data_IF_328379276359
#
_entry.id   IF_328379276359
#
_cell.length_a   1.000
_cell.length_b   1.000
_cell.length_c   1.000
_cell.angle_alpha   90.00
_cell.angle_beta   90.00
_cell.angle_gamma   90.00
#
_symmetry.space_group_name_H-M   'P 1'
#
loop_
_entity.id
_entity.type
_entity.pdbx_description
1 polymer ?
#
# COMPACT_ATOMS: atom_id res chain seq x y z
N UNK A 1 9.39 -11.78 15.09
CA UNK A 1 8.13 -13.13 14.61
C UNK A 1 9.59 -14.28 14.53
N UNK A 2 8.24 -15.60 14.66
CA UNK A 2 9.50 -16.60 13.96
C UNK A 2 8.59 -17.88 13.53
N UNK A 3 8.81 -18.20 12.17
CA UNK A 3 8.11 -19.14 11.16
C UNK A 3 8.83 -20.34 12.20
N UNK A 4 8.29 -21.36 13.25
CA UNK A 4 8.51 -22.59 13.81
C UNK A 4 7.66 -23.42 13.20
N UNK A 5 7.33 -23.55 12.15
CA UNK A 5 6.38 -24.60 11.46
C UNK A 5 7.62 -25.89 11.07
N UNK A 6 8.49 -25.51 10.97
CA UNK A 6 9.79 -26.50 10.48
C UNK A 6 10.46 -27.29 12.14
N UNK A 7 10.54 -27.06 12.76
CA UNK A 7 10.41 -27.59 14.49
C UNK A 7 9.68 -28.41 14.43
N UNK A 8 8.76 -28.50 13.71
CA UNK A 8 7.50 -29.36 14.23
C UNK A 8 7.42 -30.55 12.90
N UNK A 9 8.39 -30.46 12.16
CA UNK A 9 7.88 -31.38 10.56
C UNK A 9 6.87 -31.03 9.70
N UNK A 10 6.69 -29.50 10.02
CA UNK A 10 5.69 -28.58 8.93
C UNK A 10 6.72 -27.81 8.14
N UNK A 11 5.64 -27.61 7.24
CA UNK A 11 6.32 -25.94 6.65
C UNK A 11 4.98 -25.34 6.82
N UNK A 12 5.43 -23.59 6.31
CA UNK A 12 4.50 -22.37 6.60
C UNK A 12 3.44 -22.47 5.08
N UNK A 13 2.76 -23.50 5.34
CA UNK A 13 2.21 -23.85 3.72
C UNK A 13 1.56 -22.58 3.75
N UNK A 14 0.31 -22.46 4.20
CA UNK A 14 -0.88 -21.39 4.19
C UNK A 14 -0.17 -20.38 3.83
N UNK A 15 0.66 -19.57 4.86
CA UNK A 15 1.26 -18.19 5.18
C UNK A 15 2.47 -17.96 4.16
N UNK A 16 3.04 -19.40 3.51
CA UNK A 16 4.16 -18.97 2.70
C UNK A 16 4.01 -17.94 1.39
N UNK A 17 2.53 -17.86 0.93
CA UNK A 17 2.54 -17.33 -0.10
C UNK A 17 2.52 -15.68 0.26
N UNK A 18 2.62 -15.00 1.16
CA UNK A 18 2.49 -13.55 1.95
C UNK A 18 3.83 -13.32 2.50
N UNK A 19 4.59 -14.21 3.24
CA UNK A 19 5.77 -14.46 3.96
C UNK A 19 6.66 -14.19 2.46
N UNK A 20 6.75 -14.90 1.17
CA UNK A 20 7.55 -15.37 0.20
C UNK A 20 6.97 -13.92 -0.89
N UNK A 21 6.08 -12.96 -0.46
CA UNK A 21 5.15 -11.64 -1.57
C UNK A 21 6.27 -10.21 -0.28
N UNK A 22 5.91 -10.48 0.98
CA UNK A 22 6.17 -9.44 1.79
C UNK A 22 8.30 -9.01 1.85
N UNK A 23 8.26 -10.91 2.02
CA UNK A 23 9.83 -10.06 2.72
C UNK A 23 10.94 -10.81 1.39
N UNK A 24 10.19 -11.05 0.70
CA UNK A 24 11.20 -11.47 -0.97
C UNK A 24 11.77 -13.16 -0.81
N UNK A 25 12.03 -13.42 -1.95
CA UNK A 25 12.45 -15.06 -1.76
C UNK A 25 13.59 -15.28 -1.04
N UNK A 26 14.78 -14.76 -0.81
CA UNK A 26 16.37 -14.75 -0.40
C UNK A 26 15.73 -14.73 1.45
N UNK A 27 15.18 -13.49 1.69
CA UNK A 27 14.76 -13.71 3.16
C UNK A 27 13.97 -14.72 3.90
N UNK A 28 13.04 -14.76 2.87
CA UNK A 28 12.03 -15.81 3.17
C UNK A 28 12.28 -17.04 3.37
N UNK A 29 13.14 -17.53 2.24
CA UNK A 29 13.85 -18.83 2.51
C UNK A 29 15.02 -18.89 3.80
N UNK A 30 15.64 -17.86 4.32
CA UNK A 30 16.54 -18.25 5.16
C UNK A 30 15.79 -18.69 6.72
N UNK A 31 15.02 -17.37 6.52
CA UNK A 31 13.82 -17.43 7.95
C UNK A 31 13.02 -18.99 7.79
N UNK A 32 12.69 -19.35 6.57
CA UNK A 32 11.59 -20.06 7.07
C UNK A 32 12.95 -21.72 7.72
N UNK A 33 13.55 -22.10 7.25
CA UNK A 33 14.96 -23.14 7.26
C UNK A 33 14.96 -22.72 8.33
N UNK A 34 15.41 -21.90 8.56
CA UNK A 34 16.08 -21.20 9.98
C UNK A 34 15.19 -21.61 11.20
N UNK A 35 14.05 -21.09 10.73
CA UNK A 35 13.12 -20.78 12.04
C UNK A 35 14.05 -19.87 13.14
N UNK A 36 14.85 -19.18 12.61
CA UNK A 36 15.35 -17.91 13.65
C UNK A 36 14.14 -16.97 14.00
N UNK A 37 13.93 -16.75 14.81
CA UNK A 37 13.65 -15.24 15.28
C UNK A 37 13.77 -13.85 14.64
N UNK A 38 13.00 -13.83 13.80
CA UNK A 38 13.23 -12.40 12.99
C UNK A 38 12.25 -10.67 13.25
N UNK A 39 13.56 -10.17 13.53
CA UNK A 39 13.22 -8.74 14.38
C UNK A 39 12.35 -7.44 13.78
N UNK A 40 11.83 -6.42 14.44
CA UNK A 40 11.37 -5.30 13.43
C UNK A 40 12.63 -4.34 12.76
N UNK A 41 13.38 -4.34 13.69
CA UNK A 41 14.55 -4.16 12.82
C UNK A 41 14.83 -4.47 11.29
N UNK A 42 15.16 -5.84 11.13
CA UNK A 42 15.29 -6.74 9.79
C UNK A 42 14.09 -6.32 8.80
N UNK A 43 13.05 -6.46 9.06
CA UNK A 43 11.71 -6.23 8.73
C UNK A 43 11.62 -4.54 8.19
N UNK A 44 12.26 -3.53 8.95
CA UNK A 44 12.36 -2.05 8.74
C UNK A 44 13.60 -2.46 7.60
N UNK A 45 14.42 -2.81 7.99
CA UNK A 45 15.49 -2.26 6.22
C UNK A 45 15.05 -3.47 5.42
N UNK A 46 14.12 -4.53 5.62
CA UNK A 46 13.64 -5.21 4.29
C UNK A 46 12.54 -4.08 3.78
N UNK A 47 12.34 -3.22 4.02
CA UNK A 47 10.85 -2.10 3.53
C UNK A 47 9.69 -3.17 4.09
N UNK A 48 9.39 -4.16 5.11
CA UNK A 48 8.32 -4.89 5.54
C UNK A 48 7.14 -3.70 6.33
N UNK A 49 8.11 -3.46 6.99
CA UNK A 49 7.28 -2.22 8.18
C UNK A 49 8.57 -1.12 7.76
N UNK A 50 7.24 -0.36 7.72
CA UNK A 50 7.27 1.82 7.29
C UNK A 50 7.84 1.85 8.45
N UNK A 51 7.37 2.01 9.61
CA UNK A 51 8.02 2.94 10.48
C UNK A 51 8.08 1.59 11.78
N UNK A 52 9.39 2.13 13.05
CA UNK A 52 9.30 1.66 14.26
C UNK A 52 9.16 2.76 14.83
N UNK A 53 8.35 2.69 15.87
CA UNK A 53 8.32 3.71 17.29
C UNK A 53 8.67 2.53 18.32
N UNK A 54 9.76 3.85 19.13
CA UNK A 54 10.57 3.06 20.06
C UNK A 54 8.84 3.20 21.26
N UNK A 55 9.33 2.20 22.31
CA UNK A 55 8.32 2.78 23.40
C UNK A 55 8.76 3.52 24.04
N UNK A 56 7.80 4.83 24.42
CA UNK A 56 7.76 6.12 25.01
C UNK A 56 7.02 5.61 26.37
N UNK A 57 7.54 6.74 27.44
CA UNK A 57 6.82 6.33 29.02
C UNK A 57 5.08 6.96 29.24
N UNK A 58 4.84 7.28 28.11
CA UNK A 58 3.31 7.92 27.88
C UNK A 58 2.89 6.85 27.05
N UNK A 59 3.05 6.40 26.13
CA UNK A 59 2.56 5.25 25.54
C UNK A 59 1.89 5.69 23.70
N UNK A 60 2.26 7.03 24.13
CA UNK A 60 1.17 7.73 22.58
C UNK A 60 2.11 7.78 21.40
N UNK A 61 3.39 7.34 21.47
CA UNK A 61 3.92 7.47 20.33
C UNK A 61 3.10 6.56 18.91
N UNK A 62 2.76 5.80 19.47
CA UNK A 62 2.31 4.67 17.75
C UNK A 62 1.22 5.99 17.31
N UNK A 63 0.04 6.38 18.25
CA UNK A 63 -0.79 6.99 17.97
C UNK A 63 -0.70 8.37 16.88
N UNK A 64 0.58 8.70 17.68
CA UNK A 64 0.97 10.43 16.73
C UNK A 64 1.63 9.87 15.78
N UNK A 65 2.76 8.95 15.28
CA UNK A 65 2.79 8.47 14.27
C UNK A 65 1.74 8.17 13.22
N UNK A 66 0.90 7.49 13.53
CA UNK A 66 -0.38 7.19 12.91
C UNK A 66 -0.82 8.08 12.74
N UNK A 67 -0.86 9.22 13.27
CA UNK A 67 -1.77 10.65 12.66
C UNK A 67 -1.03 11.76 12.06
N UNK A 68 0.39 11.61 11.79
CA UNK A 68 0.99 12.16 11.27
C UNK A 68 1.23 11.12 9.77
N UNK A 69 1.21 10.10 9.90
CA UNK A 69 0.82 9.36 8.71
C UNK A 69 -0.03 9.53 7.94
N UNK A 70 -1.51 9.66 8.77
CA UNK A 70 -2.55 9.66 8.30
C UNK A 70 -2.72 11.29 7.35
N UNK A 71 -2.00 12.21 7.90
CA UNK A 71 -1.66 13.26 7.30
C UNK A 71 -1.28 13.62 6.22
N UNK A 72 -0.35 12.22 5.63
CA UNK A 72 0.67 12.24 4.83
C UNK A 72 -0.19 11.83 3.38
N UNK A 73 -1.35 10.43 3.81
CA UNK A 73 -1.73 10.19 2.78
C UNK A 73 -3.68 10.99 2.18
N UNK A 74 -3.67 12.00 3.54
CA UNK A 74 -5.11 12.85 2.57
C UNK A 74 -5.19 13.68 1.45
N UNK A 75 -3.55 14.03 1.18
CA UNK A 75 -3.20 14.86 0.10
C UNK A 75 -4.30 13.97 -1.16
N UNK A 76 -3.85 12.49 -0.73
CA UNK A 76 -4.61 11.92 -1.98
C UNK A 76 -5.98 11.70 -2.43
N UNK A 77 -6.28 11.73 -3.46
CA UNK A 77 -7.75 11.20 -4.20
C UNK A 77 -7.93 9.91 -3.84
N UNK A 78 -9.07 9.74 -3.23
CA UNK A 78 -9.43 8.23 -2.58
C UNK A 78 -9.68 7.12 -4.33
N UNK A 79 -9.99 7.85 -5.14
CA UNK A 79 -10.49 6.77 -6.62
C UNK A 79 -9.21 6.05 -7.18
N UNK A 80 -8.04 7.60 -7.16
CA UNK A 80 -6.64 7.50 -7.66
C UNK A 80 -6.12 7.02 -6.83
N UNK A 81 -6.23 7.00 -5.45
CA UNK A 81 -5.38 5.63 -4.53
C UNK A 81 -6.16 4.19 -4.40
N UNK A 82 -7.25 3.89 -4.97
CA UNK A 82 -7.87 2.80 -5.30
C UNK A 82 -7.09 2.09 -6.46
N UNK A 83 -7.17 3.29 -7.88
CA UNK A 83 -6.46 2.48 -8.66
C UNK A 83 -4.90 2.63 -8.68
N UNK A 84 -4.11 3.02 -7.89
CA UNK A 84 -3.00 2.69 -7.19
C UNK A 84 -2.96 1.51 -6.79
N UNK A 85 -3.57 1.00 -5.91
CA UNK A 85 -3.68 -0.09 -5.44
C UNK A 85 -4.10 -1.44 -6.36
N UNK A 86 -4.93 -0.65 -7.20
CA UNK A 86 -4.93 -1.82 -8.39
C UNK A 86 -4.12 -2.05 -9.65
N UNK A 87 -3.33 -1.06 -9.85
CA UNK A 87 -1.87 -1.31 -10.62
C UNK A 87 -1.14 -1.95 -10.01
N UNK A 88 -0.84 -2.08 -8.75
CA UNK A 88 0.10 -2.48 -7.96
C UNK A 88 -0.14 -4.33 -7.96
N UNK A 89 -1.31 -4.51 -7.80
CA UNK A 89 -1.92 -6.16 -7.90
C UNK A 89 -1.94 -6.60 -9.08
N UNK A 90 -1.71 -5.73 -10.15
CA UNK A 90 -1.76 -5.46 -11.50
C UNK A 90 -0.12 -5.91 -12.11
N UNK A 91 0.56 -5.34 -11.30
CA UNK A 91 2.04 -5.27 -11.94
C UNK A 91 2.77 -6.88 -11.28
N UNK A 92 2.19 -7.03 -10.08
CA UNK A 92 2.51 -8.27 -9.74
C UNK A 92 2.00 -9.52 -10.10
N UNK A 93 0.41 -9.47 -10.62
CA UNK A 93 -0.06 -10.81 -10.84
C UNK A 93 0.23 -11.09 -12.22
N UNK A 94 0.11 -10.34 -13.54
CA UNK A 94 0.29 -9.97 -14.66
C UNK A 94 1.53 -9.26 -15.20
N UNK A 95 2.66 -9.57 -14.28
CA UNK A 95 4.25 -8.54 -14.80
C UNK A 95 4.56 -9.60 -16.07
N UNK A 96 4.72 -8.86 -17.61
CA UNK A 96 5.49 -9.26 -18.06
C UNK A 96 4.68 -9.94 -19.15
N UNK A 97 3.50 -10.42 -18.70
CA UNK A 97 2.13 -10.57 -19.49
C UNK A 97 1.23 -9.29 -20.87
N UNK A 98 1.08 -9.92 -21.46
CA UNK A 98 0.10 -8.94 -22.10
C UNK A 98 -1.39 -8.22 -21.79
N UNK A 99 -1.65 -8.74 -20.65
CA UNK A 99 -2.52 -8.23 -19.77
C UNK A 99 -2.32 -6.73 -18.52
N UNK A 100 -0.61 -7.01 -18.45
CA UNK A 100 -0.21 -6.23 -17.82
C UNK A 100 -0.38 -4.91 -18.68
N UNK A 101 0.05 -4.55 -19.68
CA UNK A 101 -0.52 -3.57 -20.69
C UNK A 101 -1.96 -2.87 -20.58
N UNK A 102 -2.68 -3.87 -21.25
CA UNK A 102 -4.10 -4.00 -21.29
C UNK A 102 -4.68 -3.57 -19.97
N UNK A 103 -4.39 -3.78 -18.80
CA UNK A 103 -4.66 -3.18 -17.50
C UNK A 103 -4.60 -1.91 -16.88
N UNK A 104 -3.03 -1.47 -17.52
CA UNK A 104 -2.84 -0.29 -17.37
C UNK A 104 -3.46 0.73 -17.84
N UNK A 105 -3.63 0.52 -19.91
CA UNK A 105 -4.37 1.31 -20.73
C UNK A 105 -5.72 1.27 -20.00
N UNK A 106 -6.49 0.34 -19.06
CA UNK A 106 -7.79 0.20 -18.81
C UNK A 106 -7.98 1.23 -17.72
N UNK A 107 -7.40 1.40 -16.48
CA UNK A 107 -7.17 2.51 -15.32
C UNK A 107 -6.83 3.78 -15.95
N UNK A 108 -6.01 3.76 -17.34
CA UNK A 108 -5.17 5.16 -17.76
C UNK A 108 -6.74 5.85 -18.41
N UNK A 109 -7.59 5.02 -18.84
CA UNK A 109 -8.41 5.51 -19.36
C UNK A 109 -9.90 5.98 -18.64
N UNK A 110 -9.87 5.22 -17.69
CA UNK A 110 -10.76 5.14 -16.43
C UNK A 110 -10.60 6.37 -15.75
N UNK A 111 -9.11 7.29 -15.74
CA UNK A 111 -8.63 8.08 -14.55
C UNK A 111 -9.19 9.15 -15.96
N UNK A 112 -9.22 9.35 -17.20
CA UNK A 112 -8.85 10.50 -18.00
C UNK A 112 -10.71 10.45 -18.68
N UNK A 113 -11.02 10.28 -17.76
CA UNK A 113 -12.95 10.61 -17.82
C UNK A 113 -13.07 12.29 -17.05
N UNK A 114 -13.83 12.96 -18.21
CA UNK A 114 -13.95 13.91 -17.54
C UNK A 114 -14.65 14.28 -16.23
N UNK A 115 -15.54 14.03 -16.16
CA UNK A 115 -16.40 13.54 -14.76
C UNK A 115 -15.41 12.75 -13.34
N UNK A 116 -14.19 12.40 -13.48
CA UNK A 116 -13.13 11.75 -12.48
C UNK A 116 -12.41 12.87 -11.98
N UNK A 117 -12.09 12.22 -10.70
CA UNK A 117 -11.12 12.73 -9.62
C UNK A 117 -9.64 13.76 -10.80
N UNK A 118 -9.43 13.12 -11.61
CA UNK A 118 -8.49 13.72 -12.24
C UNK A 118 -8.64 15.05 -12.54
N UNK A 119 -9.97 15.49 -13.48
CA UNK A 119 -10.56 16.42 -14.20
C UNK A 119 -10.51 17.77 -12.73
N UNK A 120 -10.93 17.21 -11.78
CA UNK A 120 -11.07 18.16 -10.59
C UNK A 120 -10.03 18.30 -10.47
N UNK A 121 -8.87 17.43 -9.93
CA UNK A 121 -7.32 17.69 -9.12
C UNK A 121 -6.71 18.37 -10.28
N UNK A 122 -7.16 18.41 -11.47
CA UNK A 122 -6.22 19.63 -12.60
C UNK A 122 -7.00 20.56 -12.56
N UNK A 123 -7.95 21.14 -12.13
CA UNK A 123 -8.85 22.33 -12.07
C UNK A 123 -8.38 22.96 -10.98
N UNK A 124 -8.52 22.49 -9.70
CA UNK A 124 -7.85 22.92 -8.93
C UNK A 124 -6.13 23.49 -8.71
N UNK A 125 -5.36 22.77 -9.55
CA UNK A 125 -3.85 22.83 -9.90
C UNK A 125 -3.59 24.07 -10.50
N UNK A 126 -4.82 24.04 -11.70
CA UNK A 126 -4.43 25.12 -12.76
C UNK A 126 -4.86 26.39 -11.56
N UNK A 127 -5.93 26.25 -10.31
CA UNK A 127 -6.37 27.55 -10.18
C UNK A 127 -5.66 27.80 -8.69
N UNK A 128 -4.14 27.06 -8.59
CA UNK A 128 -3.46 27.70 -7.62
C UNK A 128 -3.43 26.58 -6.39
N UNK A 129 -4.16 25.92 -6.39
CA UNK A 129 -4.34 25.03 -4.83
C UNK A 129 -3.47 24.30 -5.15
N UNK A 130 -2.31 24.02 -3.88
CA UNK A 130 -1.56 23.27 -3.71
C UNK A 130 -2.07 22.21 -3.06
N UNK A 131 -2.94 22.29 -2.72
CA UNK A 131 -3.14 20.62 -1.70
C UNK A 131 -4.95 20.97 -1.13
N UNK A 132 -5.29 20.51 -2.86
CA UNK A 132 -6.89 20.07 -2.92
C UNK A 132 -7.53 19.43 -1.60
N UNK A 133 -8.72 19.70 -0.81
CA UNK A 133 -9.17 19.13 0.24
C UNK A 133 -10.24 18.16 -0.54
N UNK A 134 -9.88 16.67 -0.57
CA UNK A 134 -10.96 15.71 -1.28
C UNK A 134 -11.87 15.45 -0.73
N UNK A 135 -11.81 15.62 0.65
CA UNK A 135 -12.81 15.06 1.10
C UNK A 135 -13.85 16.34 1.55
N UNK A 136 -13.86 17.90 0.94
CA UNK A 136 -14.86 18.65 0.68
C UNK A 136 -15.25 18.76 -0.79
N UNK A 137 -14.10 18.64 -1.88
CA UNK A 137 -14.49 18.18 -2.92
C UNK A 137 -15.50 17.26 -3.43
N UNK A 138 -15.23 15.96 -2.93
CA UNK A 138 -16.08 14.75 -2.95
C UNK A 138 -17.83 14.73 -2.59
N UNK A 139 -17.62 15.74 -1.54
CA UNK A 139 -19.06 16.13 -0.65
C UNK A 139 -20.11 17.37 -1.41
N UNK A 140 -18.84 17.80 -2.32
CA UNK A 140 -19.35 19.27 -3.13
C UNK A 140 -19.76 18.77 -3.97
N UNK A 141 -19.06 17.81 -5.33
CA UNK A 141 -19.67 16.77 -5.92
C UNK A 141 -19.40 15.59 -6.19
N UNK A 142 -20.63 15.20 -5.85
CA UNK A 142 -20.91 13.87 -5.77
C UNK A 142 -21.07 13.08 -6.64
N UNK A 143 -19.26 12.52 -7.53
CA UNK A 143 -18.95 11.73 -7.96
C UNK A 143 -19.96 10.31 -7.51
N UNK A 144 -20.80 9.54 -8.35
CA UNK A 144 -21.11 7.99 -7.69
C UNK A 144 -19.97 7.35 -7.10
N UNK A 145 -19.45 7.34 -6.38
CA UNK A 145 -18.83 6.10 -5.91
C UNK A 145 -19.20 4.96 -5.78
N UNK A 146 -19.56 4.16 -6.45
CA UNK A 146 -20.09 3.00 -6.43
C UNK A 146 -18.56 2.20 -5.81
N UNK A 147 -18.97 2.24 -4.32
CA UNK A 147 -18.16 1.27 -3.44
C UNK A 147 -18.55 -0.53 -4.37
#
# INVERSE_FOLDING_TARGET
MTLSEVKLGLCPATISKYVVREWGLAFAREAMLSARPVGPLELKALGVISQIVEKDLDGDGLSRALDLYLAKIKVAAPKASSMCKELVRLEWKEAGSPKQASGIKALFDEMMKADGEAALGLQQFQSGVKSPRWDELLLSNPIRAKL
#
